data_IF_787532717890
#
_entry.id   IF_787532717890
#
_cell.length_a   1.000
_cell.length_b   1.000
_cell.length_c   1.000
_cell.angle_alpha   90.00
_cell.angle_beta   90.00
_cell.angle_gamma   90.00
#
_symmetry.space_group_name_H-M   'P 1'
#
loop_
_entity.id
_entity.type
_entity.pdbx_description
1 polymer ?
#
# COMPACT_ATOMS: atom_id res chain seq x y z
N UNK A 1 -1.46 -8.59 -19.19
CA UNK A 1 -1.46 -7.77 -18.44
C UNK A 1 -1.54 -7.15 -17.90
N UNK A 2 -1.33 -7.15 -18.64
CA UNK A 2 -0.82 -5.95 -18.00
C UNK A 2 -1.38 -5.13 -17.57
N UNK A 3 -2.08 -5.26 -16.80
CA UNK A 3 -2.19 -4.58 -16.40
C UNK A 3 -1.99 -3.57 -16.01
N UNK A 4 -0.63 -3.29 -15.87
CA UNK A 4 -0.49 -2.06 -15.54
C UNK A 4 -1.15 -0.86 -16.21
N UNK A 5 -1.72 -0.93 -16.93
CA UNK A 5 -1.93 0.59 -17.40
C UNK A 5 -2.81 0.79 -16.50
N UNK A 6 -3.48 0.12 -15.98
CA UNK A 6 -5.10 0.49 -15.33
C UNK A 6 -4.20 1.35 -14.46
N UNK A 7 -3.13 0.96 -13.98
CA UNK A 7 -2.67 1.67 -12.52
C UNK A 7 -2.44 2.75 -12.97
N UNK A 8 -1.92 3.73 -14.42
CA UNK A 8 -1.64 4.55 -14.59
C UNK A 8 -2.92 5.68 -14.57
N UNK A 9 -3.77 4.76 -14.93
CA UNK A 9 -4.89 5.89 -15.20
C UNK A 9 -5.40 5.88 -13.99
N UNK A 10 -5.39 5.62 -13.05
CA UNK A 10 -5.85 5.85 -11.89
C UNK A 10 -4.53 6.37 -11.58
N UNK A 11 -3.43 6.63 -11.37
CA UNK A 11 -2.95 7.67 -10.76
C UNK A 11 -3.12 8.96 -11.43
N UNK A 12 -3.75 9.21 -12.10
CA UNK A 12 -3.01 10.20 -12.73
C UNK A 12 -4.08 10.54 -11.92
N UNK A 13 -5.71 10.62 -11.51
CA UNK A 13 -6.48 11.81 -11.41
C UNK A 13 -6.01 12.01 -9.69
N UNK A 14 -5.90 10.61 -9.03
CA UNK A 14 -6.32 10.26 -7.86
C UNK A 14 -4.84 11.27 -7.25
N UNK A 15 -3.65 11.19 -7.82
CA UNK A 15 -2.27 11.46 -7.47
C UNK A 15 -2.49 12.78 -7.69
N UNK A 16 -2.56 13.18 -8.52
CA UNK A 16 -2.68 14.80 -8.54
C UNK A 16 -3.31 15.53 -7.56
N UNK A 17 -4.36 14.47 -7.30
CA UNK A 17 -5.15 15.66 -6.21
C UNK A 17 -4.76 16.24 -4.83
N UNK A 18 -3.77 15.34 -4.29
CA UNK A 18 -2.79 15.23 -3.30
C UNK A 18 -2.18 16.77 -2.92
N UNK A 19 -1.52 16.73 -4.10
CA UNK A 19 -0.51 17.77 -4.07
C UNK A 19 0.47 17.85 -2.76
N UNK A 20 0.93 16.95 -3.17
CA UNK A 20 2.06 16.43 -1.96
C UNK A 20 2.67 15.11 -2.87
N UNK A 21 4.45 15.30 -2.38
CA UNK A 21 4.72 13.97 -2.83
C UNK A 21 4.95 13.04 -1.89
N UNK A 22 4.77 11.84 -2.44
CA UNK A 22 5.24 10.89 -1.65
C UNK A 22 6.61 10.48 -1.60
N UNK A 23 7.16 10.65 -0.89
CA UNK A 23 9.03 10.22 -0.77
C UNK A 23 9.15 9.34 -0.52
N UNK A 24 8.37 8.20 -0.21
CA UNK A 24 8.71 6.63 -0.40
C UNK A 24 7.92 6.27 -1.46
N UNK A 25 7.41 7.13 -2.51
CA UNK A 25 7.35 6.48 -3.85
C UNK A 25 7.55 5.25 -4.66
N UNK A 26 8.71 5.25 -4.80
CA UNK A 26 9.51 4.56 -5.37
C UNK A 26 9.79 3.35 -4.58
N UNK A 27 10.34 3.08 -3.61
CA UNK A 27 10.64 2.34 -2.61
C UNK A 27 8.93 0.92 -2.05
N UNK A 28 7.86 1.81 -2.55
CA UNK A 28 6.74 1.07 -2.47
C UNK A 28 6.48 0.19 -3.59
N UNK A 29 6.80 1.41 -4.46
CA UNK A 29 6.51 0.82 -6.28
C UNK A 29 7.73 -0.35 -6.14
N UNK A 30 8.85 -0.70 -5.37
CA UNK A 30 9.59 -1.49 -5.68
C UNK A 30 9.10 -2.60 -4.50
N UNK A 31 8.52 -2.47 -3.82
CA UNK A 31 8.20 -3.28 -2.80
C UNK A 31 6.97 -4.26 -3.15
N UNK A 32 6.24 -3.70 -3.78
CA UNK A 32 4.88 -4.33 -4.40
C UNK A 32 4.99 -5.11 -5.40
N UNK A 33 5.97 -4.82 -6.26
CA UNK A 33 6.62 -5.32 -7.50
C UNK A 33 7.49 -6.58 -6.91
N UNK A 34 7.80 -6.70 -5.80
CA UNK A 34 8.56 -8.03 -5.26
C UNK A 34 7.38 -9.11 -4.88
N UNK A 35 6.27 -8.00 -3.78
CA UNK A 35 5.15 -8.95 -2.91
C UNK A 35 4.60 -9.02 -4.58
N UNK A 36 4.45 -9.15 -5.67
CA UNK A 36 3.77 -9.19 -7.31
C UNK A 36 4.02 -10.42 -7.54
N UNK A 37 5.70 -10.76 -7.66
CA UNK A 37 6.62 -11.73 -7.86
C UNK A 37 6.36 -12.73 -6.71
N UNK A 38 6.22 -12.77 -5.40
CA UNK A 38 6.24 -12.99 -4.54
C UNK A 38 4.35 -14.43 -4.53
N UNK A 39 3.84 -13.62 -4.61
CA UNK A 39 2.10 -13.74 -4.74
C UNK A 39 2.19 -14.99 -6.36
N UNK A 40 2.97 -14.53 -7.24
CA UNK A 40 3.15 -15.45 -8.21
C UNK A 40 3.98 -16.82 -8.23
N UNK A 41 4.34 -16.39 -7.19
CA UNK A 41 5.32 -17.89 -6.65
C UNK A 41 4.59 -18.41 -6.12
N UNK A 42 3.63 -17.77 -4.98
CA UNK A 42 2.71 -18.97 -4.34
C UNK A 42 1.63 -19.56 -5.29
N UNK A 43 1.35 -18.83 -6.49
CA UNK A 43 0.17 -19.45 -6.96
C UNK A 43 0.75 -20.18 -7.77
N UNK A 44 2.15 -20.48 -7.80
CA UNK A 44 2.56 -21.54 -8.62
C UNK A 44 2.76 -22.96 -7.74
N UNK A 45 2.59 -22.47 -6.29
CA UNK A 45 3.05 -23.55 -5.42
C UNK A 45 2.19 -24.37 -5.44
N UNK A 46 0.77 -23.51 -6.05
CA UNK A 46 -0.58 -24.25 -5.89
C UNK A 46 -0.83 -24.96 -6.84
N UNK A 47 -0.41 -24.80 -7.89
CA UNK A 47 -0.53 -24.93 -9.17
C UNK A 47 0.11 -26.74 -9.31
N UNK A 48 1.22 -26.76 -8.66
CA UNK A 48 2.33 -27.73 -8.16
C UNK A 48 1.73 -28.65 -7.54
N UNK A 49 0.88 -28.17 -6.56
CA UNK A 49 0.00 -28.97 -5.17
C UNK A 49 1.30 -29.08 -3.76
N UNK A 50 1.87 -28.13 -4.04
CA UNK A 50 3.09 -27.80 -2.84
C UNK A 50 2.03 -28.47 -1.72
N UNK A 51 2.77 -28.53 -0.75
CA UNK A 51 1.96 -29.09 1.20
C UNK A 51 1.88 -27.69 1.28
N UNK A 52 0.69 -27.87 1.87
CA UNK A 52 -0.05 -26.86 2.36
C UNK A 52 0.67 -26.09 3.57
N UNK A 53 1.26 -26.72 4.96
CA UNK A 53 1.88 -25.82 5.78
C UNK A 53 3.22 -24.89 4.48
N UNK A 54 3.52 -25.46 3.71
CA UNK A 54 4.56 -24.40 3.14
C UNK A 54 3.87 -23.66 2.47
N UNK A 55 2.98 -23.83 1.94
CA UNK A 55 2.17 -22.61 1.45
C UNK A 55 1.51 -21.74 1.95
N UNK A 56 1.43 -22.37 3.12
CA UNK A 56 0.73 -21.13 4.17
C UNK A 56 2.00 -20.02 5.05
N UNK A 57 3.26 -20.50 5.34
CA UNK A 57 4.41 -20.26 5.48
C UNK A 57 4.19 -18.99 4.52
N UNK A 58 4.40 -19.17 3.08
CA UNK A 58 4.69 -17.76 1.98
C UNK A 58 3.36 -16.95 2.42
N UNK A 59 1.98 -17.22 2.23
CA UNK A 59 0.89 -16.66 2.10
C UNK A 59 1.38 -15.85 3.58
N UNK A 60 1.29 -16.06 4.69
CA UNK A 60 2.19 -15.24 5.74
C UNK A 60 3.19 -14.44 5.49
N UNK A 61 4.40 -14.79 4.92
CA UNK A 61 5.38 -13.50 4.56
C UNK A 61 4.67 -12.55 3.71
N UNK A 62 4.00 -12.89 2.52
CA UNK A 62 2.85 -12.01 1.57
C UNK A 62 2.23 -11.06 2.61
N UNK A 63 1.66 -11.54 3.21
CA UNK A 63 0.84 -10.92 4.15
C UNK A 63 1.49 -9.57 5.07
N UNK A 64 2.48 -10.26 5.72
CA UNK A 64 3.71 -9.29 6.52
C UNK A 64 4.24 -8.13 5.83
N UNK A 65 4.21 -8.68 4.24
CA UNK A 65 5.10 -7.71 3.21
C UNK A 65 3.98 -6.83 3.07
N UNK A 66 2.75 -7.08 2.99
CA UNK A 66 1.65 -6.17 2.11
C UNK A 66 1.64 -5.19 3.49
N UNK A 67 1.70 -5.62 5.11
CA UNK A 67 1.32 -5.21 6.00
C UNK A 67 2.16 -3.72 6.19
N UNK A 68 3.38 -4.01 6.12
CA UNK A 68 4.82 -2.92 5.93
C UNK A 68 4.34 -2.15 4.78
N UNK A 69 4.05 -2.72 3.62
CA UNK A 69 4.34 -1.42 2.44
C UNK A 69 2.77 -0.40 3.06
N UNK A 70 1.41 -1.11 3.75
CA UNK A 70 0.46 -0.53 4.31
C UNK A 70 1.42 0.87 5.12
N UNK A 71 1.59 0.38 6.17
CA UNK A 71 2.31 1.53 6.68
C UNK A 71 3.36 2.25 6.34
N UNK A 72 3.85 2.09 5.66
CA UNK A 72 4.61 3.01 4.23
C UNK A 72 3.88 4.16 4.16
N UNK A 73 2.90 3.64 3.22
CA UNK A 73 1.55 4.67 2.78
C UNK A 73 1.09 5.23 3.48
N UNK A 74 1.03 4.21 4.78
CA UNK A 74 -0.10 5.60 5.91
C UNK A 74 0.94 6.72 6.34
N UNK A 75 2.22 6.17 6.42
CA UNK A 75 3.22 6.88 7.02
C UNK A 75 3.28 8.83 6.21
N UNK A 76 3.19 8.06 4.77
CA UNK A 76 3.35 8.83 3.59
C UNK A 76 2.08 10.17 3.60
N UNK A 77 1.16 9.35 3.94
CA UNK A 77 -0.14 10.05 4.17
C UNK A 77 -0.27 10.81 5.17
N UNK A 78 0.36 10.22 6.29
CA UNK A 78 0.04 11.10 7.58
C UNK A 78 0.91 12.37 7.26
N UNK A 79 1.96 12.54 6.71
CA UNK A 79 3.41 13.28 6.87
C UNK A 79 2.56 14.57 5.74
N UNK A 80 1.97 13.73 5.11
CA UNK A 80 0.99 14.75 3.92
C UNK A 80 0.10 15.29 4.10
N UNK A 81 -0.85 15.23 5.13
CA UNK A 81 -1.86 14.99 5.95
C UNK A 81 -1.32 16.30 7.44
N UNK A 82 -0.47 16.24 7.98
CA UNK A 82 -0.25 17.21 8.79
C UNK A 82 0.28 18.01 8.20
N UNK A 83 1.27 18.18 7.22
CA UNK A 83 1.68 19.08 7.09
C UNK A 83 0.49 20.73 6.01
N UNK A 84 -0.39 19.89 5.69
CA UNK A 84 -1.71 20.86 5.01
C UNK A 84 -2.19 20.94 6.35
N UNK A 85 -2.51 20.35 7.36
CA UNK A 85 -3.33 20.93 8.24
C UNK A 85 -2.59 21.93 8.85
N UNK A 86 -1.47 22.10 9.21
CA UNK A 86 -1.25 22.75 9.78
C UNK A 86 -0.55 24.06 9.00
N UNK A 87 -0.91 24.04 8.08
CA UNK A 87 -1.14 25.69 6.83
C UNK A 87 -2.39 26.01 7.00
N UNK A 88 -3.25 24.96 6.52
CA UNK A 88 -4.83 24.97 6.55
C UNK A 88 -5.18 25.60 7.81
N UNK A 89 -4.71 25.01 8.69
CA UNK A 89 -5.58 25.22 9.92
C UNK A 89 -6.76 23.67 10.36
N UNK A 90 -6.59 22.80 9.74
CA UNK A 90 -7.80 22.54 9.30
C UNK A 90 -7.51 21.03 10.24
N UNK A 91 -6.53 20.79 11.29
CA UNK A 91 -5.93 19.69 11.94
C UNK A 91 -6.90 18.77 12.64
N UNK A 92 -8.38 18.96 13.07
CA UNK A 92 -9.26 18.22 13.57
C UNK A 92 -9.76 17.43 12.28
N UNK A 93 -10.06 17.88 10.74
CA UNK A 93 -10.39 17.34 9.96
C UNK A 93 -9.26 16.05 9.59
N UNK A 94 -8.44 16.82 9.54
CA UNK A 94 -7.07 16.14 8.92
C UNK A 94 -6.99 14.32 9.71
N UNK A 95 -7.14 14.93 11.19
CA UNK A 95 -7.20 13.86 12.09
C UNK A 95 -8.08 12.88 11.99
N UNK A 96 -9.62 13.11 11.73
CA UNK A 96 -10.65 12.28 12.03
C UNK A 96 -10.70 11.60 10.59
N UNK A 97 -9.52 12.19 9.48
CA UNK A 97 -9.60 11.13 8.48
C UNK A 97 -8.40 10.29 8.20
N UNK A 98 -7.21 10.64 9.06
CA UNK A 98 -6.28 9.74 9.47
C UNK A 98 -6.86 8.31 10.35
N UNK A 99 -7.66 9.08 11.42
CA UNK A 99 -8.45 7.80 12.88
C UNK A 99 -8.99 6.91 11.63
N UNK A 100 -9.58 7.06 10.68
CA UNK A 100 -10.47 6.56 9.50
C UNK A 100 -9.73 5.42 8.86
N UNK A 101 -9.22 6.27 8.08
CA UNK A 101 -7.73 5.27 7.50
C UNK A 101 -6.96 4.46 8.13
N UNK A 102 -6.84 4.08 9.76
CA UNK A 102 -6.38 3.16 10.39
C UNK A 102 -7.12 2.34 10.45
N UNK A 103 -8.51 2.49 11.40
CA UNK A 103 -9.25 2.30 11.05
C UNK A 103 -9.41 0.72 10.37
N UNK A 104 -9.66 1.33 8.65
CA UNK A 104 -10.08 0.70 7.79
C UNK A 104 -8.99 -0.34 7.05
N UNK A 105 -7.67 0.08 7.86
CA UNK A 105 -6.30 -0.95 7.44
C UNK A 105 -5.77 -1.99 8.39
N UNK A 106 -6.51 -1.73 9.69
CA UNK A 106 -6.53 -2.70 10.93
C UNK A 106 -7.63 -3.62 10.94
N UNK A 107 -8.88 -3.10 10.68
CA UNK A 107 -9.76 -3.74 10.60
C UNK A 107 -10.34 -4.83 9.96
#
# INVERSE_FOLDING_TARGET
MDLPDETQTIETGAIAHNGHTHAQRDSILKRLARIEGHVRAVKRMVEEDTACPDVLVQIAAVRAALNSVGRLILEDHVQGCMLKAAQDGDFEDAFRDLKKSLDQFIG
#
